data_IF_290555650050
#
_entry.id   IF_290555650050
#
_cell.length_a   1.000
_cell.length_b   1.000
_cell.length_c   1.000
_cell.angle_alpha   90.00
_cell.angle_beta   90.00
_cell.angle_gamma   90.00
#
_symmetry.space_group_name_H-M   'P 1'
#
loop_
_entity.id
_entity.type
_entity.pdbx_description
1 polymer ?
#
# COMPACT_ATOMS: atom_id res chain seq x y z
N UNK A 1 17.20 -10.96 -21.62
CA UNK A 1 17.88 -11.80 -19.90
C UNK A 1 18.50 -11.03 -19.12
N UNK A 2 19.27 -10.06 -19.19
CA UNK A 2 19.65 -8.93 -18.11
C UNK A 2 17.75 -8.28 -17.47
N UNK A 3 16.95 -7.68 -18.32
CA UNK A 3 15.64 -7.22 -17.89
C UNK A 3 15.11 -8.47 -17.22
N UNK A 4 15.04 -9.44 -17.87
CA UNK A 4 14.51 -10.68 -17.19
C UNK A 4 14.93 -10.49 -15.56
N UNK A 5 16.27 -10.55 -15.06
CA UNK A 5 17.26 -10.91 -13.88
C UNK A 5 16.74 -9.71 -13.25
N UNK A 6 16.02 -8.23 -13.87
CA UNK A 6 15.48 -7.64 -12.56
C UNK A 6 14.35 -7.56 -12.00
N UNK A 7 13.19 -8.32 -12.97
CA UNK A 7 11.90 -8.72 -12.61
C UNK A 7 12.05 -9.60 -11.45
N UNK A 8 13.40 -10.41 -11.39
CA UNK A 8 12.90 -11.36 -10.19
C UNK A 8 14.03 -11.10 -8.94
N UNK A 9 14.29 -9.51 -8.94
CA UNK A 9 15.12 -9.55 -7.46
C UNK A 9 13.83 -7.75 -7.10
N UNK A 10 12.54 -7.81 -8.16
CA UNK A 10 12.02 -6.75 -7.60
C UNK A 10 10.65 -7.52 -6.42
N UNK A 11 10.79 -8.49 -6.02
CA UNK A 11 9.54 -9.21 -5.63
C UNK A 11 10.32 -8.90 -3.48
N UNK A 12 10.99 -7.68 -3.51
CA UNK A 12 11.55 -7.09 -1.97
C UNK A 12 10.50 -6.15 -1.18
N UNK A 13 9.61 -5.71 -2.06
CA UNK A 13 8.41 -4.65 -1.67
C UNK A 13 7.10 -5.10 -1.70
N UNK A 14 6.28 -5.53 -1.24
CA UNK A 14 5.08 -6.02 -1.41
C UNK A 14 3.75 -4.74 -1.49
N UNK A 15 3.95 -4.25 -2.53
CA UNK A 15 2.95 -3.39 -3.05
C UNK A 15 2.13 -3.96 -4.13
N UNK A 16 0.84 -4.31 -3.98
CA UNK A 16 -0.02 -4.84 -4.65
C UNK A 16 -0.14 -3.92 -6.02
N UNK A 17 0.29 -2.88 -5.48
CA UNK A 17 0.00 -1.39 -6.83
C UNK A 17 1.90 -1.57 -7.65
N UNK A 18 2.97 -1.93 -7.04
CA UNK A 18 3.92 -2.57 -7.46
C UNK A 18 3.77 -3.77 -8.64
N UNK A 19 3.37 -4.78 -8.22
CA UNK A 19 3.29 -5.94 -8.60
C UNK A 19 2.37 -5.63 -10.12
N UNK A 20 1.33 -5.01 -10.15
CA UNK A 20 0.32 -4.52 -11.13
C UNK A 20 0.91 -3.80 -12.13
N UNK A 21 2.28 -2.72 -11.46
CA UNK A 21 2.65 -2.06 -12.55
C UNK A 21 3.92 -2.51 -13.49
N UNK A 22 4.73 -3.57 -12.51
CA UNK A 22 5.27 -4.87 -13.37
C UNK A 22 4.60 -5.56 -14.19
N UNK A 23 3.06 -6.41 -13.88
CA UNK A 23 2.49 -6.94 -14.55
C UNK A 23 2.09 -6.14 -15.99
N UNK A 24 1.75 -5.61 -15.58
CA UNK A 24 1.36 -4.07 -17.03
C UNK A 24 2.42 -3.76 -17.63
N UNK A 25 3.30 -3.33 -17.12
CA UNK A 25 4.72 -3.04 -18.36
C UNK A 25 5.39 -4.49 -18.70
N UNK A 26 5.19 -5.63 -18.36
CA UNK A 26 5.28 -6.77 -19.04
C UNK A 26 4.69 -6.91 -20.24
N UNK A 27 2.81 -6.79 -19.66
CA UNK A 27 1.99 -7.17 -21.02
C UNK A 27 2.09 -5.91 -22.17
N UNK A 28 2.40 -4.77 -21.67
CA UNK A 28 3.30 -4.23 -22.76
C UNK A 28 4.44 -4.08 -23.91
N UNK A 29 4.90 -4.96 -23.16
CA UNK A 29 6.13 -5.13 -23.90
C UNK A 29 5.92 -6.93 -24.34
N UNK A 30 5.28 -7.64 -24.09
CA UNK A 30 4.49 -9.12 -24.98
C UNK A 30 3.68 -8.69 -26.03
N UNK A 31 3.26 -7.41 -26.00
CA UNK A 31 2.00 -7.40 -26.65
C UNK A 31 0.39 -8.16 -26.37
N UNK A 32 0.67 -8.07 -25.01
CA UNK A 32 -0.53 -8.76 -24.53
C UNK A 32 -1.11 -10.28 -24.62
N UNK A 33 0.16 -11.03 -25.20
CA UNK A 33 -0.26 -12.58 -25.21
C UNK A 33 -0.65 -13.61 -24.03
N UNK A 34 0.82 -13.25 -23.25
CA UNK A 34 0.65 -13.85 -21.44
C UNK A 34 -0.17 -13.17 -21.14
N UNK A 35 -0.31 -12.15 -20.88
CA UNK A 35 -1.26 -11.40 -19.87
C UNK A 35 -2.12 -10.72 -20.47
N UNK A 36 -3.47 -11.21 -20.77
CA UNK A 36 -4.22 -10.61 -21.11
C UNK A 36 -4.81 -9.29 -20.80
N UNK A 37 -5.68 -8.34 -21.30
CA UNK A 37 -6.44 -7.42 -20.40
C UNK A 37 -7.31 -8.04 -19.77
N UNK A 38 -7.88 -9.34 -19.52
CA UNK A 38 -8.72 -9.54 -18.48
C UNK A 38 -7.98 -10.03 -17.20
N UNK A 39 -6.57 -10.72 -17.23
CA UNK A 39 -5.75 -10.88 -16.11
C UNK A 39 -5.78 -9.53 -15.77
N UNK A 40 -5.22 -8.75 -16.64
CA UNK A 40 -4.66 -7.52 -15.96
C UNK A 40 -5.93 -6.33 -15.55
N UNK A 41 -6.95 -6.61 -15.28
CA UNK A 41 -7.93 -6.24 -15.00
C UNK A 41 -8.37 -6.80 -13.32
N UNK A 42 -8.24 -8.45 -13.80
CA UNK A 42 -8.29 -8.80 -12.53
C UNK A 42 -7.06 -8.42 -11.36
N UNK A 43 -5.91 -8.49 -11.71
CA UNK A 43 -4.74 -8.38 -10.62
C UNK A 43 -5.13 -6.40 -10.76
N UNK A 44 -5.56 -5.38 -11.29
CA UNK A 44 -6.22 -4.38 -11.05
C UNK A 44 -7.13 -4.21 -9.46
N UNK A 45 -8.16 -5.32 -9.58
CA UNK A 45 -9.10 -5.30 -9.18
C UNK A 45 -8.52 -5.98 -7.49
N UNK A 46 -7.49 -6.63 -7.76
CA UNK A 46 -7.13 -7.17 -6.02
C UNK A 46 -6.39 -5.62 -5.73
N UNK A 47 -5.54 -5.72 -6.49
CA UNK A 47 -4.78 -4.41 -6.21
C UNK A 47 -5.41 -2.78 -5.77
N UNK A 48 -7.02 -2.83 -6.08
CA UNK A 48 -8.05 -1.89 -5.53
C UNK A 48 -8.31 -2.54 -4.10
N UNK A 49 -8.70 -3.48 -4.30
CA UNK A 49 -9.26 -3.92 -3.10
C UNK A 49 -8.00 -4.33 -1.87
N UNK A 50 -6.85 -4.68 -2.66
CA UNK A 50 -5.92 -4.38 -1.12
C UNK A 50 -5.55 -3.18 -0.34
N UNK A 51 -5.50 -2.03 -2.06
CA UNK A 51 -5.31 -0.22 -1.17
C UNK A 51 -6.98 -0.01 -0.30
N UNK A 52 -8.01 -0.23 -0.71
CA UNK A 52 -8.93 0.00 0.05
C UNK A 52 -9.01 -0.54 1.28
N UNK A 53 -8.64 -2.22 1.40
CA UNK A 53 -8.46 -2.64 2.82
C UNK A 53 -7.43 -1.88 3.65
N UNK A 54 -6.32 -1.88 3.19
CA UNK A 54 -4.95 -1.21 3.92
C UNK A 54 -5.69 0.43 4.46
N UNK A 55 -6.29 1.10 3.54
CA UNK A 55 -6.67 1.91 4.24
C UNK A 55 -7.87 2.18 5.35
N UNK A 56 -9.01 1.62 5.27
CA UNK A 56 -9.87 0.84 6.24
C UNK A 56 -8.92 0.71 7.13
N UNK A 57 -8.50 -0.31 7.04
CA UNK A 57 -7.28 -1.05 8.48
C UNK A 57 -6.86 0.67 9.12
N UNK A 58 -6.18 1.07 8.39
CA UNK A 58 -5.51 2.32 8.98
C UNK A 58 -6.58 3.18 9.35
N UNK A 59 -7.75 3.12 8.81
CA UNK A 59 -8.57 4.55 9.85
C UNK A 59 -9.04 3.62 10.78
N UNK A 60 -9.16 2.11 10.75
CA UNK A 60 -10.45 1.70 12.18
C UNK A 60 -8.85 1.65 12.77
N UNK A 61 -7.80 1.71 12.99
CA UNK A 61 -6.37 1.57 14.10
C UNK A 61 -6.53 2.93 14.36
N UNK A 62 -6.18 3.89 13.53
CA UNK A 62 -6.53 5.69 14.08
C UNK A 62 -7.83 5.68 15.00
N UNK A 63 -8.90 5.15 14.35
CA UNK A 63 -10.04 5.74 15.04
C UNK A 63 -10.24 4.67 16.73
N UNK A 64 -9.05 3.09 16.56
CA UNK A 64 -9.20 2.76 17.83
C UNK A 64 -8.33 3.47 18.58
N UNK A 65 -7.52 3.60 18.62
CA UNK A 65 -6.44 4.49 19.17
C UNK A 65 -6.95 6.30 19.53
N UNK A 66 -8.20 6.95 19.08
CA UNK A 66 -8.88 7.90 19.24
C UNK A 66 -8.70 9.13 18.25
N UNK A 67 -8.11 8.50 17.04
CA UNK A 67 -7.99 9.51 16.17
C UNK A 67 -9.59 10.35 15.90
N UNK A 68 -9.44 11.56 15.18
CA UNK A 68 -10.01 12.12 14.56
C UNK A 68 -10.54 12.97 13.60
N UNK A 69 -11.28 13.53 12.54
CA UNK A 69 -11.15 13.11 11.32
C UNK A 69 -10.40 13.95 10.45
N UNK A 70 -9.44 14.84 11.54
CA UNK A 70 -8.03 15.26 11.04
C UNK A 70 -7.10 14.57 10.84
N UNK A 71 -7.29 13.75 12.12
CA UNK A 71 -5.91 12.67 11.95
C UNK A 71 -5.96 11.80 10.71
N UNK A 72 -7.39 11.28 10.38
CA UNK A 72 -7.22 10.25 9.13
C UNK A 72 -6.64 10.99 8.04
N UNK A 73 -7.39 12.07 7.61
CA UNK A 73 -7.38 12.98 6.67
C UNK A 73 -5.79 13.08 6.64
N UNK A 74 -5.16 13.86 7.60
CA UNK A 74 -3.73 13.86 8.03
C UNK A 74 -3.23 12.67 7.69
N UNK A 75 -3.44 11.22 7.82
CA UNK A 75 -2.49 10.21 7.69
C UNK A 75 -2.87 9.55 5.84
N UNK A 76 -4.05 9.86 5.61
CA UNK A 76 -4.16 9.79 3.89
C UNK A 76 -3.38 10.60 3.19
N UNK A 77 -3.47 11.86 3.37
CA UNK A 77 -2.51 13.07 2.98
C UNK A 77 -0.94 12.37 2.81
N UNK A 78 -0.51 12.84 4.11
CA UNK A 78 0.84 11.85 4.57
C UNK A 78 1.30 10.81 4.32
N UNK A 79 0.24 9.94 4.10
CA UNK A 79 0.46 8.63 3.01
C UNK A 79 0.93 9.01 1.85
N UNK A 80 -0.21 9.80 0.93
CA UNK A 80 0.35 9.64 -0.24
C UNK A 80 1.78 10.88 -0.67
N UNK A 81 2.13 11.72 0.41
CA UNK A 81 3.27 12.54 0.44
C UNK A 81 4.58 11.81 0.86
N UNK A 82 4.37 10.80 1.86
CA UNK A 82 5.23 9.69 2.31
C UNK A 82 5.48 8.66 1.27
N UNK A 83 4.90 8.34 0.32
CA UNK A 83 5.15 7.59 -0.53
C UNK A 83 6.30 8.45 -1.99
N UNK A 84 5.68 9.53 -2.08
CA UNK A 84 6.50 10.60 -3.18
C UNK A 84 7.66 10.80 -2.73
N UNK A 85 8.07 11.59 -1.65
CA UNK A 85 9.09 11.98 -0.79
C UNK A 85 9.87 11.38 -0.34
N UNK A 86 9.69 10.10 0.39
CA UNK A 86 10.60 9.18 1.09
C UNK A 86 10.17 7.43 0.82
N UNK A 87 9.20 7.71 -0.38
CA UNK A 87 9.37 5.70 -0.86
C UNK A 87 9.05 4.80 0.44
N UNK A 88 10.40 4.09 0.19
CA UNK A 88 9.69 3.58 1.11
C UNK A 88 9.58 3.59 2.12
N UNK A 89 10.70 3.80 3.84
CA UNK A 89 10.45 4.59 5.03
C UNK A 89 8.85 5.41 4.68
N UNK A 90 8.61 6.02 3.52
CA UNK A 90 7.90 7.03 3.91
C UNK A 90 5.49 5.86 3.41
N UNK A 91 6.44 4.87 3.55
CA UNK A 91 4.45 4.04 3.37
C UNK A 91 4.55 3.48 5.22
N UNK A 92 4.98 3.97 6.06
CA UNK A 92 5.01 3.62 7.16
C UNK A 92 5.21 5.20 7.94
N UNK A 93 5.55 5.75 7.99
CA UNK A 93 6.58 7.56 8.30
C UNK A 93 5.34 8.23 7.79
N UNK A 94 4.74 8.33 6.37
CA UNK A 94 3.92 9.28 5.95
C UNK A 94 2.84 9.19 6.51
N UNK A 95 1.58 8.16 6.61
CA UNK A 95 0.62 7.66 7.51
C UNK A 95 1.16 8.37 9.22
N UNK A 96 2.31 7.99 9.59
CA UNK A 96 2.23 8.26 10.60
C UNK A 96 2.69 9.52 11.14
N UNK A 97 3.33 9.93 10.59
CA UNK A 97 3.60 11.92 10.77
C UNK A 97 2.41 12.85 10.06
N UNK A 98 1.86 12.05 9.23
CA UNK A 98 0.59 12.91 8.31
C UNK A 98 -0.58 13.20 9.83
N UNK A 99 -0.62 11.52 10.51
CA UNK A 99 -1.89 11.55 11.58
C UNK A 99 -1.38 12.41 12.89
N UNK A 100 0.11 12.53 13.22
CA UNK A 100 -0.62 13.40 13.73
C UNK A 100 -0.14 14.46 14.05
N UNK A 101 0.83 15.03 12.99
CA UNK A 101 0.74 16.34 12.23
C UNK A 101 -1.33 17.02 12.20
N UNK A 102 -1.82 15.58 11.92
CA UNK A 102 -3.83 16.29 11.60
C UNK A 102 -4.13 16.23 12.83
N UNK A 103 -3.62 15.67 13.83
CA UNK A 103 -4.52 16.02 15.05
C UNK A 103 -3.59 16.93 16.37
N UNK A 104 -2.11 17.62 15.87
CA UNK A 104 -1.56 18.02 16.27
C UNK A 104 -2.58 19.72 15.50
N UNK A 105 -3.09 19.83 14.41
CA UNK A 105 -3.83 20.88 13.98
C UNK A 105 -5.32 20.84 14.35
N UNK A 106 -5.49 20.33 14.83
CA UNK A 106 -6.75 20.29 15.45
C UNK A 106 -7.07 20.65 16.89
N UNK A 107 -5.47 20.78 17.51
CA UNK A 107 -5.48 21.45 18.48
C UNK A 107 -5.19 19.97 19.88
N UNK A 108 -5.19 18.89 19.18
CA UNK A 108 -4.83 17.77 20.44
C UNK A 108 -3.75 18.24 20.95
N UNK A 109 -3.25 17.63 22.47
CA UNK A 109 -2.03 17.08 22.83
C UNK A 109 -1.36 16.18 22.33
N UNK A 110 0.35 16.57 22.43
CA UNK A 110 0.98 15.49 21.56
C UNK A 110 1.05 13.84 22.07
N UNK A 111 0.45 13.65 23.14
CA UNK A 111 0.35 12.23 23.57
C UNK A 111 -0.68 11.63 22.99
N UNK A 112 -1.93 12.36 22.48
CA UNK A 112 -2.77 11.95 22.33
C UNK A 112 -3.01 11.83 20.43
N UNK A 113 -1.93 12.77 19.65
CA UNK A 113 -1.38 12.87 18.34
C UNK A 113 -0.60 11.73 18.25
N UNK A 114 0.45 11.43 18.84
CA UNK A 114 0.97 10.31 18.94
C UNK A 114 0.24 8.87 19.03
N UNK A 115 -0.57 8.88 19.69
CA UNK A 115 -1.46 7.64 20.19
C UNK A 115 -2.20 7.49 19.02
N UNK A 116 -2.49 8.30 18.07
CA UNK A 116 -3.39 8.51 16.71
C UNK A 116 -2.77 7.69 16.11
N UNK A 117 -1.19 8.41 15.52
CA UNK A 117 -0.45 7.72 14.82
C UNK A 117 -0.36 6.25 14.74
N UNK A 118 0.23 6.22 16.09
CA UNK A 118 0.75 5.00 16.54
C UNK A 118 -0.51 3.77 16.26
N UNK A 119 -1.75 3.82 16.62
CA UNK A 119 -2.70 3.49 16.02
C UNK A 119 -2.97 3.54 14.49
N UNK A 120 -2.75 4.21 14.22
CA UNK A 120 -2.73 4.00 12.35
C UNK A 120 -1.74 3.22 11.71
N UNK A 121 -0.52 3.09 12.24
CA UNK A 121 0.89 2.12 11.81
C UNK A 121 0.27 0.71 12.35
N UNK A 122 -0.46 0.45 13.57
CA UNK A 122 -0.80 -0.72 13.86
C UNK A 122 -2.20 -1.35 13.04
N UNK A 123 -2.93 -0.38 12.67
CA UNK A 123 -3.84 -0.66 11.68
C UNK A 123 -3.50 -1.20 10.72
N UNK A 124 -2.59 -0.96 9.77
CA UNK A 124 -2.09 -0.49 8.52
C UNK A 124 -1.26 -2.01 8.61
N UNK A 125 -0.49 -2.30 9.64
CA UNK A 125 0.18 -3.44 10.02
C UNK A 125 -0.93 -4.72 9.66
N UNK A 126 -2.15 -4.40 11.03
CA UNK A 126 -2.87 -5.92 10.71
C UNK A 126 -3.57 -5.78 9.11
N UNK A 127 -4.33 -4.50 8.36
CA UNK A 127 -4.26 -4.65 6.69
C UNK A 127 -3.24 -5.85 6.13
N UNK A 128 -1.61 -5.18 6.64
CA UNK A 128 -0.77 -6.08 5.85
C UNK A 128 -0.98 -7.48 5.87
N UNK A 129 -1.19 -8.23 7.13
CA UNK A 129 -1.04 -9.70 6.76
C UNK A 129 -2.23 -10.51 5.71
N UNK A 130 -3.70 -9.19 5.28
CA UNK A 130 -4.51 -9.60 4.75
C UNK A 130 -3.46 -9.48 3.11
N UNK A 131 -2.96 -8.18 3.11
CA UNK A 131 -2.32 -7.75 1.80
C UNK A 131 -1.44 -9.19 1.37
N UNK A 132 -0.73 -9.29 2.16
CA UNK A 132 0.30 -10.85 1.97
C UNK A 132 -0.21 -11.43 1.28
N UNK A 133 -1.62 -12.46 1.58
CA UNK A 133 -1.74 -13.31 1.48
C UNK A 133 -2.38 -12.98 -0.09
N UNK A 134 -2.95 -12.30 -0.40
CA UNK A 134 -2.87 -11.65 -1.96
C UNK A 134 -2.10 -11.28 -2.54
N UNK A 135 -0.98 -10.51 -2.20
CA UNK A 135 0.25 -10.40 -2.81
C UNK A 135 0.80 -11.28 -3.54
N UNK A 136 0.87 -12.37 -2.04
CA UNK A 136 0.96 -14.17 -2.69
C UNK A 136 0.52 -14.23 -3.52
N UNK A 137 -0.69 -14.54 -4.16
CA UNK A 137 -1.10 -15.24 -4.97
C UNK A 137 -1.11 -14.24 -6.63
N UNK A 138 -1.26 -13.06 -6.32
CA UNK A 138 -0.93 -12.32 -7.38
C UNK A 138 0.38 -12.77 -8.52
N UNK A 139 1.45 -12.67 -7.41
CA UNK A 139 2.48 -13.48 -7.61
C UNK A 139 2.89 -15.00 -8.22
N UNK A 140 1.95 -15.52 -7.57
CA UNK A 140 1.66 -17.16 -8.60
C UNK A 140 0.93 -16.98 -9.77
N UNK A 141 0.20 -16.53 -9.90
CA UNK A 141 -0.36 -15.85 -11.04
C UNK A 141 0.01 -15.66 -12.41
N UNK A 142 0.90 -14.69 -12.06
CA UNK A 142 2.02 -13.99 -12.76
C UNK A 142 3.41 -15.11 -13.26
N UNK A 143 3.89 -15.84 -12.41
CA UNK A 143 4.99 -16.49 -12.25
C UNK A 143 3.81 -18.35 -13.52
N UNK A 144 3.29 -18.36 -12.75
CA UNK A 144 2.21 -19.49 -13.88
C UNK A 144 1.87 -19.24 -15.24
N UNK A 145 2.03 -17.60 -15.57
CA UNK A 145 1.59 -17.31 -16.55
C UNK A 145 2.99 -16.99 -17.37
N UNK A 146 3.71 -16.57 -16.78
CA UNK A 146 5.23 -15.84 -17.64
C UNK A 146 5.98 -17.12 -17.91
N UNK A 147 6.19 -17.87 -16.88
CA UNK A 147 7.29 -19.13 -16.52
C UNK A 147 6.55 -20.31 -17.23
#
# INVERSE_FOLDING_TARGET
>A
MVIGTLGTFLPVLPGTPLIFLAALGYGFYEGFNKITPLILLIMFMLTVLTLLIDYFAGVVGAKKFGATGYGIWGAFLGGILGVIFFSIPGLTLGPLAGAVTGELVKGRNLSDAVRSGLGTVIGIAGGSIFKVTVALSMVSIYVAIVV
#
